data_IF_883669184329
#
_entry.id   IF_883669184329
#
_cell.length_a   1.000
_cell.length_b   1.000
_cell.length_c   1.000
_cell.angle_alpha   90.00
_cell.angle_beta   90.00
_cell.angle_gamma   90.00
#
_symmetry.space_group_name_H-M   'P 1'
#
loop_
_entity.id
_entity.type
_entity.pdbx_description
1 polymer ?
#
# COMPACT_ATOMS: atom_id res chain seq x y z
N UNK A 1 -1.49 -70.24 -58.45
CA UNK A 1 -1.38 -70.12 -59.89
C UNK A 1 -1.85 -68.99 -60.59
N UNK A 2 -1.41 -68.51 -61.00
CA UNK A 2 -1.41 -67.35 -61.94
C UNK A 2 -2.11 -66.10 -61.27
N UNK A 3 -1.12 -64.90 -60.48
CA UNK A 3 -1.08 -63.80 -61.67
C UNK A 3 -2.09 -62.91 -62.75
N UNK A 4 -2.26 -61.49 -62.70
CA UNK A 4 -2.55 -60.91 -63.45
C UNK A 4 -3.37 -59.43 -62.58
N UNK A 5 -2.84 -58.18 -61.85
CA UNK A 5 -2.28 -56.75 -62.92
C UNK A 5 -3.04 -56.29 -64.13
N UNK A 6 -3.10 -55.46 -63.38
CA UNK A 6 -3.85 -53.96 -64.61
C UNK A 6 -4.92 -53.79 -64.65
N UNK A 7 -5.99 -52.36 -64.73
CA UNK A 7 -5.46 -51.36 -64.65
C UNK A 7 -6.70 -50.41 -64.87
N UNK A 8 -6.92 -49.18 -65.18
CA UNK A 8 -7.67 -48.25 -65.80
C UNK A 8 -8.77 -47.32 -64.89
N UNK A 9 -8.27 -46.29 -64.26
CA UNK A 9 -8.98 -44.99 -64.23
C UNK A 9 -10.26 -44.59 -65.10
N UNK A 10 -11.09 -44.48 -64.21
CA UNK A 10 -12.27 -43.45 -64.93
C UNK A 10 -12.06 -42.47 -64.20
N UNK A 11 -11.90 -41.37 -64.49
CA UNK A 11 -12.27 -40.10 -64.09
C UNK A 11 -13.78 -39.55 -64.45
N UNK A 12 -14.39 -39.07 -63.47
CA UNK A 12 -15.51 -37.76 -63.75
C UNK A 12 -16.18 -37.69 -62.21
N UNK A 13 -16.06 -36.05 -62.14
CA UNK A 13 -16.76 -35.76 -61.08
C UNK A 13 -16.37 -34.79 -60.06
N UNK A 14 -16.12 -33.89 -60.75
CA UNK A 14 -15.99 -32.52 -59.87
C UNK A 14 -16.35 -32.37 -58.50
N UNK A 15 -15.81 -32.01 -57.46
CA UNK A 15 -16.51 -31.24 -56.09
C UNK A 15 -14.91 -30.81 -55.23
N UNK A 16 -14.13 -29.92 -55.50
CA UNK A 16 -12.96 -29.87 -54.71
C UNK A 16 -13.74 -28.71 -53.63
N UNK A 17 -14.63 -29.34 -52.77
CA UNK A 17 -15.08 -28.15 -51.86
C UNK A 17 -13.65 -28.07 -50.85
N UNK A 18 -13.22 -26.81 -50.95
CA UNK A 18 -12.26 -26.05 -50.25
C UNK A 18 -12.94 -25.66 -48.75
N UNK A 19 -12.35 -26.35 -47.66
CA UNK A 19 -13.22 -25.93 -46.84
C UNK A 19 -12.25 -24.69 -45.86
N UNK A 20 -12.56 -23.41 -46.58
CA UNK A 20 -11.85 -22.31 -45.58
C UNK A 20 -11.92 -22.12 -44.48
N UNK A 21 -11.87 -22.43 -43.77
CA UNK A 21 -12.23 -22.00 -42.16
C UNK A 21 -11.52 -21.07 -42.05
N UNK A 22 -12.55 -19.45 -41.97
CA UNK A 22 -12.48 -18.63 -41.27
C UNK A 22 -12.55 -18.53 -40.04
N UNK A 23 -11.53 -17.89 -39.32
CA UNK A 23 -11.11 -17.76 -38.03
C UNK A 23 -11.68 -16.65 -37.94
N UNK A 24 -12.43 -16.75 -36.35
CA UNK A 24 -13.17 -15.32 -36.34
C UNK A 24 -11.96 -14.88 -35.44
N UNK A 25 -11.21 -14.00 -35.53
CA UNK A 25 -10.39 -13.01 -35.59
C UNK A 25 -11.20 -11.79 -34.70
N UNK A 26 -11.21 -12.84 -33.32
CA UNK A 26 -11.46 -11.83 -31.88
C UNK A 26 -10.96 -10.95 -31.63
N UNK A 27 -11.59 -9.49 -33.00
CA UNK A 27 -10.56 -8.16 -32.29
C UNK A 27 -11.18 -7.78 -31.28
N UNK A 28 -10.29 -7.62 -30.26
CA UNK A 28 -10.12 -7.36 -28.72
C UNK A 28 -10.83 -5.75 -28.78
N UNK A 29 -11.89 -5.71 -28.45
CA UNK A 29 -12.72 -4.64 -28.19
C UNK A 29 -12.24 -3.56 -27.02
N UNK A 30 -11.37 -2.34 -27.71
CA UNK A 30 -10.98 -0.97 -26.35
C UNK A 30 -12.21 -1.12 -25.86
N UNK A 31 -11.78 -1.63 -24.33
CA UNK A 31 -12.41 -1.20 -23.44
C UNK A 31 -13.57 -0.32 -23.51
N UNK A 32 -14.87 -0.28 -23.82
CA UNK A 32 -15.33 1.28 -24.08
C UNK A 32 -15.43 2.48 -23.37
N UNK A 33 -15.52 3.62 -23.77
CA UNK A 33 -14.67 4.71 -23.72
C UNK A 33 -15.74 5.35 -22.26
N UNK A 34 -16.59 4.87 -21.61
CA UNK A 34 -17.47 5.32 -20.44
C UNK A 34 -16.83 5.96 -19.14
N UNK A 35 -17.70 7.09 -18.82
CA UNK A 35 -17.55 7.67 -17.64
C UNK A 35 -17.16 7.20 -16.54
N UNK A 36 -16.77 5.85 -16.41
CA UNK A 36 -16.07 5.21 -15.32
C UNK A 36 -14.17 5.52 -15.52
N UNK A 37 -13.91 5.86 -16.96
CA UNK A 37 -12.39 5.85 -16.90
C UNK A 37 -12.00 7.03 -16.42
N UNK A 38 -12.75 8.26 -16.24
CA UNK A 38 -12.62 9.50 -15.21
C UNK A 38 -12.14 8.77 -13.70
N UNK A 39 -12.62 8.04 -12.99
CA UNK A 39 -12.49 8.15 -12.01
C UNK A 39 -11.12 6.77 -11.60
N UNK A 40 -10.65 6.57 -12.44
CA UNK A 40 -9.59 5.58 -12.98
C UNK A 40 -8.02 6.55 -13.08
N UNK A 41 -8.19 7.81 -13.14
CA UNK A 41 -7.43 8.66 -12.97
C UNK A 41 -6.13 8.60 -11.82
N UNK A 42 -4.94 8.86 -11.53
CA UNK A 42 -4.33 8.84 -10.94
C UNK A 42 -3.11 9.71 -11.19
N UNK A 43 -3.19 10.76 -10.57
CA UNK A 43 -1.63 11.62 -10.57
C UNK A 43 -1.22 11.30 -9.69
N UNK A 44 0.95 11.06 -10.56
CA UNK A 44 1.51 11.33 -9.88
C UNK A 44 1.70 12.18 -9.12
N UNK A 45 2.42 12.31 -8.06
CA UNK A 45 2.81 13.38 -7.16
C UNK A 45 4.12 13.35 -6.54
N UNK A 46 4.62 13.92 -5.80
CA UNK A 46 6.08 14.15 -5.11
C UNK A 46 7.26 12.59 -5.66
N UNK A 47 8.38 13.14 -6.33
CA UNK A 47 8.92 12.15 -7.18
C UNK A 47 10.15 12.39 -6.57
N UNK A 48 11.12 11.59 -5.93
CA UNK A 48 12.27 11.74 -5.81
C UNK A 48 13.06 10.28 -6.62
N UNK A 49 14.19 10.38 -7.02
CA UNK A 49 15.31 9.38 -6.94
C UNK A 49 16.12 9.34 -5.84
N UNK A 50 16.76 8.12 -5.52
CA UNK A 50 18.39 7.92 -4.62
C UNK A 50 18.99 8.44 -5.24
N UNK A 51 20.12 8.95 -4.29
CA UNK A 51 21.46 9.19 -4.40
C UNK A 51 22.36 8.32 -5.46
N UNK A 52 21.81 6.92 -4.97
CA UNK A 52 22.64 5.95 -6.23
C UNK A 52 21.98 5.50 -7.38
N UNK A 53 21.12 6.22 -7.93
CA UNK A 53 20.08 5.97 -8.52
C UNK A 53 19.25 4.78 -9.10
N UNK A 54 19.30 4.07 -8.09
CA UNK A 54 18.63 2.45 -8.20
C UNK A 54 17.45 2.59 -8.17
N UNK A 55 17.15 3.76 -7.27
CA UNK A 55 15.05 3.69 -6.56
C UNK A 55 14.70 4.87 -6.98
N UNK A 56 13.71 4.56 -7.58
CA UNK A 56 12.36 5.89 -7.61
C UNK A 56 11.15 5.59 -7.07
N UNK A 57 11.45 6.70 -5.97
CA UNK A 57 10.34 7.40 -5.71
C UNK A 57 8.90 7.95 -5.78
N UNK A 58 7.56 7.56 -6.17
CA UNK A 58 6.53 8.47 -6.47
C UNK A 58 5.41 8.26 -5.61
N UNK A 59 4.54 9.18 -5.32
CA UNK A 59 2.73 9.27 -4.44
C UNK A 59 2.05 8.65 -5.95
N UNK A 60 1.28 8.27 -5.55
CA UNK A 60 0.16 7.92 -6.78
C UNK A 60 -1.19 8.25 -5.77
N UNK A 61 -1.89 9.60 -6.42
CA UNK A 61 -3.11 10.04 -5.67
C UNK A 61 -4.37 9.87 -6.89
N UNK A 62 -5.09 9.13 -6.38
CA UNK A 62 -6.32 8.88 -6.98
C UNK A 62 -7.47 10.25 -6.87
N UNK A 63 -7.87 10.45 -7.74
CA UNK A 63 -8.94 11.62 -7.94
C UNK A 63 -10.10 11.93 -6.50
N UNK A 64 -10.39 10.70 -5.86
CA UNK A 64 -10.79 10.18 -4.95
C UNK A 64 -10.11 8.95 -4.45
N UNK A 65 -10.45 8.91 -2.77
CA UNK A 65 -9.67 7.47 -2.32
C UNK A 65 -8.48 8.18 -1.58
N UNK A 66 -8.00 7.17 -0.72
CA UNK A 66 -6.39 6.92 -0.54
C UNK A 66 -5.23 6.72 -1.57
N UNK A 67 -4.93 7.75 -1.17
CA UNK A 67 -2.98 7.58 -1.91
C UNK A 67 -1.98 6.62 -1.11
N UNK A 68 -1.03 6.12 -2.60
CA UNK A 68 -0.17 5.55 -2.14
C UNK A 68 1.12 6.06 -2.47
N UNK A 69 1.98 5.63 -1.94
CA UNK A 69 3.73 5.71 -2.24
C UNK A 69 4.33 4.30 -2.50
N UNK A 70 4.97 4.57 -3.59
CA UNK A 70 5.62 3.85 -4.82
C UNK A 70 6.84 3.78 -4.33
N UNK A 71 7.83 2.81 -4.16
CA UNK A 71 9.08 2.62 -3.76
C UNK A 71 9.59 1.79 -5.37
N UNK A 72 10.08 1.90 -6.15
CA UNK A 72 10.23 1.56 -7.71
C UNK A 72 12.10 1.50 -7.72
N UNK A 73 12.21 -0.09 -8.34
CA UNK A 73 13.85 -0.60 -8.18
C UNK A 73 13.77 -0.33 -9.39
N UNK A 74 14.59 0.57 -10.14
CA UNK A 74 14.66 0.66 -11.75
C UNK A 74 15.39 -0.28 -12.56
N UNK A 75 16.14 -1.00 -11.83
CA UNK A 75 17.08 -2.00 -12.31
C UNK A 75 16.10 -3.68 -12.38
N UNK A 76 15.78 -3.79 -11.04
CA UNK A 76 14.94 -4.94 -10.92
C UNK A 76 13.47 -5.37 -11.40
N UNK A 77 12.84 -3.82 -11.50
CA UNK A 77 11.21 -3.78 -11.76
C UNK A 77 10.43 -4.12 -10.55
N UNK A 78 11.30 -3.88 -9.01
CA UNK A 78 10.72 -4.49 -7.46
C UNK A 78 9.57 -3.29 -7.54
N UNK A 79 8.61 -3.59 -6.45
CA UNK A 79 8.11 -2.50 -6.12
C UNK A 79 7.56 -2.73 -4.51
N UNK A 80 7.90 -1.59 -3.82
CA UNK A 80 7.66 -1.44 -2.24
C UNK A 80 6.06 -0.60 -2.31
N UNK A 81 5.17 -1.07 -1.67
CA UNK A 81 4.14 0.21 -1.94
C UNK A 81 3.88 0.17 -0.62
N UNK A 82 3.39 1.49 0.02
CA UNK A 82 3.36 2.19 1.08
C UNK A 82 1.66 2.17 1.12
N UNK A 83 0.91 1.89 1.37
CA UNK A 83 -0.06 2.65 1.54
C UNK A 83 -0.62 3.63 2.34
N UNK A 84 -1.31 4.71 1.78
CA UNK A 84 -1.85 6.30 2.54
C UNK A 84 -0.23 6.51 2.72
N UNK A 85 0.61 6.20 1.98
CA UNK A 85 2.42 6.86 1.73
C UNK A 85 2.13 8.76 1.13
N UNK A 86 2.86 9.10 1.84
CA UNK A 86 2.77 10.66 1.24
C UNK A 86 4.48 11.29 1.67
N UNK A 87 4.56 12.09 1.05
CA UNK A 87 5.74 12.84 1.38
C UNK A 87 7.12 12.21 1.91
N UNK A 88 7.47 11.07 1.04
CA UNK A 88 8.56 9.76 0.99
C UNK A 88 10.06 10.53 0.65
N UNK A 89 10.83 10.24 1.45
CA UNK A 89 12.31 10.51 1.85
C UNK A 89 12.75 9.54 1.58
N UNK A 90 14.06 9.75 0.93
CA UNK A 90 15.38 8.71 1.22
C UNK A 90 16.45 9.23 1.90
N UNK A 91 17.08 7.99 2.83
CA UNK A 91 18.33 8.32 3.34
C UNK A 91 19.04 8.57 2.46
N UNK A 92 20.31 9.52 2.69
CA UNK A 92 21.62 9.75 1.90
C UNK A 92 22.19 8.36 1.40
N UNK A 93 22.25 7.33 2.28
CA UNK A 93 22.70 6.10 1.88
C UNK A 93 21.77 5.31 0.87
N UNK A 94 21.17 6.01 0.34
CA UNK A 94 19.49 4.61 0.02
C UNK A 94 19.53 3.58 0.06
N UNK A 95 19.75 3.24 1.70
CA UNK A 95 19.02 1.97 2.61
C UNK A 95 17.94 2.28 2.79
N UNK A 96 17.31 3.56 3.38
CA UNK A 96 15.73 3.14 3.89
C UNK A 96 14.89 4.35 3.13
N UNK A 97 13.74 3.94 2.99
CA UNK A 97 12.91 5.51 3.00
C UNK A 97 12.01 5.50 4.18
N UNK A 98 11.72 6.80 4.32
CA UNK A 98 10.81 7.54 5.70
C UNK A 98 9.39 8.07 4.86
N UNK A 99 8.51 7.51 5.47
CA UNK A 99 7.30 7.93 4.66
C UNK A 99 6.47 8.70 5.65
N UNK A 100 5.03 9.69 5.19
CA UNK A 100 4.52 10.13 6.01
C UNK A 100 3.57 8.79 5.85
N UNK A 101 2.62 8.20 6.97
CA UNK A 101 0.77 7.55 6.91
C UNK A 101 0.12 8.38 6.69
N UNK A 102 -0.73 8.65 6.02
CA UNK A 102 -1.98 9.39 5.85
C UNK A 102 -2.80 8.71 6.86
N UNK A 103 -3.87 9.67 7.92
CA UNK A 103 -4.70 8.47 8.49
C UNK A 103 -5.87 8.26 6.93
N UNK A 104 -6.79 6.92 7.38
CA UNK A 104 -7.95 7.16 6.08
C UNK A 104 -8.70 8.09 5.97
N UNK A 105 -8.64 8.34 5.01
CA UNK A 105 -9.83 9.36 4.63
C UNK A 105 -11.16 9.02 4.86
N UNK A 106 -11.74 7.85 5.31
CA UNK A 106 -12.60 7.12 5.82
C UNK A 106 -12.94 7.82 7.45
N UNK A 107 -11.87 7.64 7.86
CA UNK A 107 -12.02 7.45 9.34
C UNK A 107 -11.53 8.99 9.86
N UNK A 108 -11.50 9.55 9.20
CA UNK A 108 -10.89 11.49 9.28
C UNK A 108 -12.86 11.56 8.56
N UNK A 109 -13.82 11.44 8.21
CA UNK A 109 -15.03 11.60 7.61
C UNK A 109 -15.80 11.67 8.99
N UNK A 110 -15.44 10.10 9.26
CA UNK A 110 -16.48 9.68 10.39
C UNK A 110 -15.73 10.44 11.53
N UNK A 111 -14.74 10.58 11.85
CA UNK A 111 -14.26 11.46 13.60
C UNK A 111 -14.54 13.15 13.21
N UNK A 112 -14.77 13.71 11.80
CA UNK A 112 -15.79 14.30 11.64
C UNK A 112 -17.22 14.74 11.80
N UNK A 113 -17.99 13.55 11.16
CA UNK A 113 -19.35 13.55 11.72
C UNK A 113 -19.65 13.43 12.61
N UNK A 114 -18.94 13.01 13.88
CA UNK A 114 -18.83 12.50 15.28
C UNK A 114 -18.44 13.76 16.46
N UNK A 115 -18.06 14.35 15.47
CA UNK A 115 -17.24 15.82 16.30
C UNK A 115 -16.46 15.84 17.42
N UNK A 116 -15.53 15.02 16.61
CA UNK A 116 -14.62 14.75 17.61
C UNK A 116 -13.78 15.82 18.06
N UNK A 117 -12.87 15.78 19.20
CA UNK A 117 -12.28 17.11 19.36
C UNK A 117 -10.96 16.61 18.55
N UNK A 118 -9.97 17.80 18.20
CA UNK A 118 -8.76 17.55 17.52
C UNK A 118 -7.68 16.76 18.44
N UNK A 119 -7.86 16.38 19.49
CA UNK A 119 -6.95 15.48 20.07
C UNK A 119 -6.94 14.08 19.59
N UNK A 120 -8.52 13.78 19.59
CA UNK A 120 -9.07 12.36 19.04
C UNK A 120 -9.30 12.24 17.76
N UNK A 121 -8.83 13.19 16.79
CA UNK A 121 -9.26 13.06 15.23
C UNK A 121 -7.84 12.20 14.99
N UNK A 122 -8.09 11.10 13.95
CA UNK A 122 -7.18 10.56 13.23
C UNK A 122 -5.82 10.88 13.46
N UNK A 123 -5.10 10.44 13.45
CA UNK A 123 -3.32 11.20 13.20
C UNK A 123 -2.50 10.36 12.26
N UNK A 124 -1.43 11.14 11.46
CA UNK A 124 -0.89 10.67 10.62
C UNK A 124 0.50 9.63 11.44
N UNK A 125 0.61 8.96 10.50
CA UNK A 125 1.97 7.66 11.27
C UNK A 125 2.88 8.59 10.47
N UNK A 126 4.31 7.57 10.84
CA UNK A 126 5.59 7.64 9.96
C UNK A 126 5.54 5.66 9.19
N UNK A 127 6.15 5.63 8.70
CA UNK A 127 6.28 4.45 8.05
C UNK A 127 8.45 4.60 7.43
N UNK A 128 8.98 3.37 8.14
CA UNK A 128 10.41 2.95 7.67
C UNK A 128 10.32 1.87 6.43
N UNK A 129 11.06 2.41 5.73
CA UNK A 129 11.32 1.47 4.69
C UNK A 129 12.49 0.58 4.85
N UNK A 130 12.89 -0.50 5.01
CA UNK A 130 14.11 -0.71 4.68
C UNK A 130 14.52 -1.27 3.10
N UNK A 131 15.23 -0.80 2.25
CA UNK A 131 14.92 -1.25 1.10
C UNK A 131 15.64 -2.84 0.37
N UNK A 132 16.90 -2.82 1.04
CA UNK A 132 17.17 -4.24 0.87
C UNK A 132 16.09 -5.47 1.39
N UNK A 133 15.28 -5.27 2.01
CA UNK A 133 14.75 -6.29 2.72
C UNK A 133 13.03 -6.09 2.56
N UNK A 134 12.58 -5.44 1.94
CA UNK A 134 11.20 -4.28 1.78
C UNK A 134 10.54 -4.49 3.20
N UNK A 135 10.94 -4.46 4.26
CA UNK A 135 10.48 -4.52 5.91
C UNK A 135 9.77 -3.15 6.08
N UNK A 136 8.76 -3.26 6.08
CA UNK A 136 8.14 -1.63 6.47
C UNK A 136 7.36 -1.30 7.86
N UNK A 137 8.34 -0.68 9.00
CA UNK A 137 7.96 -0.39 10.52
C UNK A 137 7.23 0.79 10.31
N UNK A 138 5.91 0.90 10.78
CA UNK A 138 4.90 1.67 11.31
C UNK A 138 5.30 2.19 12.43
N UNK A 139 5.02 3.90 12.90
CA UNK A 139 5.06 4.41 13.89
C UNK A 139 3.94 5.58 14.19
N UNK A 140 3.13 4.96 15.00
CA UNK A 140 1.88 5.94 14.38
C UNK A 140 1.78 7.62 15.41
N UNK A 141 1.03 8.34 15.17
CA UNK A 141 0.59 9.48 15.63
C UNK A 141 2.05 10.48 15.40
N UNK A 142 2.83 10.29 14.46
CA UNK A 142 3.76 11.78 13.87
C UNK A 142 3.06 12.42 13.61
N UNK A 143 3.39 14.04 14.06
CA UNK A 143 2.87 15.03 13.51
C UNK A 143 3.91 15.78 12.40
N UNK A 144 5.29 15.59 12.52
CA UNK A 144 6.44 15.67 11.51
C UNK A 144 7.68 14.65 11.31
N UNK A 145 8.20 14.52 10.58
CA UNK A 145 9.82 13.74 10.31
C UNK A 145 10.85 14.57 9.69
N UNK A 146 12.05 14.67 10.08
CA UNK A 146 13.34 14.76 8.95
C UNK A 146 14.06 14.03 8.92
N UNK A 147 14.70 13.57 7.49
CA UNK A 147 15.53 12.99 7.27
C UNK A 147 16.60 14.13 7.23
N UNK A 148 17.79 13.68 7.87
CA UNK A 148 19.33 14.44 7.36
C UNK A 148 19.71 14.38 6.33
N UNK A 149 20.60 15.66 5.79
CA UNK A 149 20.80 15.54 4.35
C UNK A 149 22.13 14.77 4.43
N UNK A 150 22.90 14.91 5.55
CA UNK A 150 24.18 14.14 5.17
C UNK A 150 24.13 13.14 6.68
N UNK A 151 24.62 11.79 6.65
CA UNK A 151 24.42 10.65 7.27
C UNK A 151 23.08 9.89 7.75
N UNK A 152 23.16 8.90 7.76
CA UNK A 152 21.72 7.61 7.06
C UNK A 152 21.86 7.57 8.61
N UNK A 153 22.58 7.31 9.66
CA UNK A 153 22.61 6.74 11.21
C UNK A 153 20.93 6.88 11.83
N UNK A 154 20.66 8.11 11.98
CA UNK A 154 19.21 8.89 12.33
C UNK A 154 18.08 9.57 11.79
N UNK A 155 17.16 8.96 11.84
CA UNK A 155 15.91 10.07 11.55
C UNK A 155 15.33 10.70 12.48
N UNK A 156 15.08 12.00 12.67
CA UNK A 156 14.28 12.93 13.91
C UNK A 156 12.81 13.05 13.47
N UNK A 157 11.93 12.41 14.34
CA UNK A 157 9.93 12.54 14.10
C UNK A 157 10.13 13.03 15.37
N UNK A 158 8.31 13.65 15.16
CA UNK A 158 8.28 14.44 16.95
C UNK A 158 6.79 13.93 16.39
N UNK A 159 6.35 13.26 18.03
CA UNK A 159 5.26 12.66 18.25
C UNK A 159 3.80 13.68 18.51
N UNK A 160 2.45 13.06 18.80
CA UNK A 160 1.58 14.13 18.38
C UNK A 160 1.24 13.79 20.01
N UNK A 161 0.72 14.65 20.96
CA UNK A 161 0.41 14.54 22.37
C UNK A 161 -0.44 13.37 22.43
N UNK A 162 0.31 12.57 23.58
CA UNK A 162 -0.30 10.86 23.89
C UNK A 162 -2.32 11.21 24.26
N UNK A 163 -2.69 10.37 23.46
CA UNK A 163 -4.07 10.53 23.94
C UNK A 163 -4.21 10.16 25.61
N UNK A 164 -4.81 11.16 26.17
CA UNK A 164 -5.23 10.99 27.66
C UNK A 164 -5.62 9.92 28.03
N UNK A 165 -4.65 8.93 28.54
CA UNK A 165 -5.53 7.92 28.95
C UNK A 165 -7.01 8.16 29.82
N UNK A 166 -7.96 8.05 29.61
CA UNK A 166 -9.13 7.88 30.58
C UNK A 166 -8.46 6.71 31.62
N UNK A 167 -7.78 7.41 32.59
CA UNK A 167 -7.30 6.08 33.72
C UNK A 167 -8.26 5.36 34.04
N UNK A 168 -9.06 4.15 33.97
CA UNK A 168 -9.71 3.62 34.83
C UNK A 168 -9.48 3.37 36.26
N UNK A 169 -9.69 4.56 36.99
CA UNK A 169 -10.17 4.17 38.47
C UNK A 169 -11.14 3.23 38.32
N UNK A 170 -10.90 1.92 38.76
CA UNK A 170 -11.69 1.01 39.60
C UNK A 170 -10.36 -0.05 39.66
N UNK A 171 -9.19 -0.20 40.59
CA UNK A 171 -9.26 -1.44 41.47
C UNK A 171 -9.02 -0.79 42.74
N UNK A 172 -10.51 -0.45 42.92
CA UNK A 172 -11.04 -0.54 44.87
C UNK A 172 -10.00 -2.03 45.41
N UNK A 173 -8.96 -1.75 45.95
CA UNK A 173 -8.85 -2.82 47.13
C UNK A 173 -9.43 -2.42 48.25
N UNK A 174 -10.25 -3.47 48.79
CA UNK A 174 -11.22 -3.78 50.16
C UNK A 174 -10.20 -2.86 51.09
N UNK A 175 -10.35 -1.95 51.59
CA UNK A 175 -10.23 -1.74 53.09
C UNK A 175 -10.83 -1.89 53.89
N UNK A 176 -10.17 -2.98 54.50
CA UNK A 176 -10.60 -3.83 55.80
C UNK A 176 -10.93 -2.28 57.23
N UNK A 177 -11.37 -2.00 57.22
CA UNK A 177 -11.51 -1.20 58.59
C UNK A 177 -12.52 -1.82 59.61
N UNK A 178 -11.92 -2.69 60.39
CA UNK A 178 -12.16 -2.75 62.09
C UNK A 178 -12.02 -3.50 63.00
N UNK A 179 -10.91 -3.54 63.50
CA UNK A 179 -11.69 -3.28 64.68
C UNK A 179 -9.84 -3.77 65.90
N UNK A 180 -9.64 -2.32 66.45
CA UNK A 180 -8.88 -1.81 67.47
C UNK A 180 -9.30 -2.06 69.03
N UNK A 181 -8.39 -3.23 69.85
CA UNK A 181 -8.83 -3.81 71.31
C UNK A 181 -7.34 -5.06 70.76
N UNK A 182 -6.60 -5.14 72.25
CA UNK A 182 -6.43 -4.66 73.38
C UNK A 182 -4.76 -4.91 73.64
N UNK A 183 -4.07 -3.77 74.52
CA UNK A 183 -3.29 -4.40 75.86
C UNK A 183 -1.99 -5.00 75.36
N UNK A 184 -0.93 -4.11 75.86
CA UNK A 184 0.36 -4.58 76.61
C UNK A 184 0.36 -5.89 77.55
N UNK A 185 1.87 -6.38 77.31
CA UNK A 185 2.99 -6.28 77.15
C UNK A 185 3.81 -7.95 77.16
N UNK A 186 5.29 -7.60 77.40
CA UNK A 186 5.96 -9.10 77.54
C UNK A 186 5.60 -9.70 79.05
#
# INVERSE_FOLDING_TARGET
>A
MLTTRRSVVRVLGALSLSLVVAAPTALAQKKPLDHSVYDGWRRIAQRAISDDGLWALYQLKPGDGDGELRVHNLRTDEEIVVERGSRGAFTEDAAYVVARVEPAKKDVREAKKAKKKPDEMPKAGLAIVNLATGAIERVERVKRFAVPEEGSDWVAYLLEKPLLEKKKQDAKGPAEEQAGRAKAKP
#
